data_IF_538331850892
#
_entry.id   IF_538331850892
#
_cell.length_a   1.000
_cell.length_b   1.000
_cell.length_c   1.000
_cell.angle_alpha   90.00
_cell.angle_beta   90.00
_cell.angle_gamma   90.00
#
_symmetry.space_group_name_H-M   'P 1'
#
loop_
_entity.id
_entity.type
_entity.pdbx_description
1 polymer ?
#
# COMPACT_ATOMS: atom_id res chain seq x y z
N UNK A 1 29.26 -19.95 -43.88
CA UNK A 1 29.53 -20.78 -43.42
C UNK A 1 29.82 -21.29 -41.91
N UNK A 2 29.50 -22.45 -41.45
CA UNK A 2 29.25 -22.97 -40.22
C UNK A 2 28.87 -22.22 -38.73
N UNK A 3 27.98 -22.78 -38.18
CA UNK A 3 27.76 -22.62 -37.00
C UNK A 3 28.75 -23.22 -36.14
N UNK A 4 28.76 -22.60 -34.87
CA UNK A 4 29.12 -23.58 -33.42
C UNK A 4 28.23 -22.82 -32.33
N UNK A 5 27.66 -23.26 -31.43
CA UNK A 5 26.82 -23.68 -30.16
C UNK A 5 27.68 -23.54 -29.51
N UNK A 6 27.77 -23.05 -28.38
CA UNK A 6 28.76 -23.06 -27.08
C UNK A 6 27.64 -22.22 -25.78
N UNK A 7 26.97 -23.71 -25.37
CA UNK A 7 26.24 -23.56 -24.18
C UNK A 7 27.34 -23.59 -22.62
N UNK A 8 27.68 -22.33 -22.03
CA UNK A 8 28.09 -21.95 -20.77
C UNK A 8 27.66 -22.39 -19.51
N UNK A 9 28.38 -23.68 -18.81
CA UNK A 9 27.34 -24.13 -17.87
C UNK A 9 27.92 -23.42 -16.81
N UNK A 10 26.41 -23.34 -15.45
CA UNK A 10 25.92 -22.87 -14.65
C UNK A 10 26.90 -24.12 -13.69
N UNK A 11 28.11 -22.84 -12.98
CA UNK A 11 28.56 -23.81 -11.86
C UNK A 11 27.77 -23.67 -10.19
N UNK A 12 27.03 -24.22 -10.18
CA UNK A 12 26.17 -24.31 -8.50
C UNK A 12 27.11 -24.72 -7.62
N UNK A 13 28.21 -23.77 -6.73
CA UNK A 13 28.46 -24.40 -5.74
C UNK A 13 27.24 -24.89 -5.08
N UNK A 14 26.59 -26.11 -4.64
CA UNK A 14 26.19 -26.69 -3.82
C UNK A 14 26.85 -26.97 -2.86
N UNK A 15 26.79 -26.65 -1.54
CA UNK A 15 27.89 -26.41 -0.07
C UNK A 15 26.77 -27.56 0.86
N UNK A 16 26.95 -28.92 0.12
CA UNK A 16 26.34 -29.66 0.77
C UNK A 16 27.10 -29.72 2.51
N UNK A 17 26.58 -29.90 3.25
CA UNK A 17 26.67 -29.84 4.80
C UNK A 17 26.18 -31.34 4.68
N UNK A 18 26.86 -32.35 5.03
CA UNK A 18 26.62 -33.75 5.21
C UNK A 18 26.68 -33.39 7.14
N UNK A 19 25.06 -33.50 7.15
CA UNK A 19 24.37 -34.24 8.81
C UNK A 19 25.08 -35.08 8.60
N UNK A 20 25.64 -36.33 9.76
CA UNK A 20 25.26 -37.26 9.88
C UNK A 20 23.83 -37.85 10.19
N UNK A 21 22.36 -37.83 9.74
CA UNK A 21 21.20 -38.12 9.92
C UNK A 21 21.39 -39.80 10.28
N UNK A 22 21.40 -40.13 11.63
CA UNK A 22 20.90 -40.91 11.93
C UNK A 22 19.91 -41.49 11.71
N UNK A 23 19.46 -42.01 10.61
CA UNK A 23 18.01 -42.00 10.06
C UNK A 23 16.81 -42.51 11.71
N UNK A 24 16.39 -42.00 12.02
CA UNK A 24 15.41 -41.62 12.95
C UNK A 24 13.86 -42.38 12.35
N UNK A 25 13.88 -43.48 12.23
CA UNK A 25 12.39 -43.95 11.68
C UNK A 25 11.30 -42.84 11.84
N UNK A 26 10.85 -42.52 11.24
CA UNK A 26 9.76 -41.10 10.75
C UNK A 26 8.78 -41.72 11.72
N UNK A 27 8.16 -40.34 12.62
CA UNK A 27 7.46 -40.94 13.40
C UNK A 27 6.07 -41.51 13.22
N UNK A 28 5.09 -42.07 13.97
CA UNK A 28 3.78 -42.22 13.11
C UNK A 28 2.73 -41.36 13.35
N UNK A 29 1.77 -41.44 12.75
CA UNK A 29 0.78 -40.88 12.76
C UNK A 29 0.27 -39.52 14.23
N UNK A 30 0.19 -40.92 15.04
CA UNK A 30 -0.54 -40.92 16.25
C UNK A 30 1.09 -40.61 17.45
N UNK A 31 2.23 -41.05 17.25
CA UNK A 31 2.91 -40.00 17.78
C UNK A 31 3.04 -38.58 17.29
N UNK A 32 3.28 -38.21 16.01
CA UNK A 32 2.85 -36.61 16.01
C UNK A 32 2.17 -35.95 16.64
N UNK A 33 0.76 -36.63 16.56
CA UNK A 33 -0.56 -36.14 17.21
C UNK A 33 -0.36 -35.73 19.02
N UNK A 34 0.19 -37.13 19.41
CA UNK A 34 0.32 -36.68 21.29
C UNK A 34 1.55 -35.35 21.06
N UNK A 35 2.83 -36.03 20.41
CA UNK A 35 3.87 -34.45 20.56
C UNK A 35 3.50 -32.98 20.43
N UNK A 36 2.36 -32.91 19.48
CA UNK A 36 1.59 -31.87 18.75
C UNK A 36 1.49 -31.15 19.98
N UNK A 37 0.51 -32.07 20.44
CA UNK A 37 -0.59 -31.60 21.15
C UNK A 37 0.06 -31.55 22.87
N UNK A 38 1.14 -32.31 23.11
CA UNK A 38 1.84 -32.37 24.43
C UNK A 38 2.33 -30.93 24.71
N UNK A 39 2.76 -30.74 23.49
CA UNK A 39 4.24 -29.11 23.05
C UNK A 39 3.28 -28.07 23.17
N UNK A 40 2.41 -27.86 22.37
CA UNK A 40 1.30 -26.73 22.39
C UNK A 40 0.23 -26.61 23.57
N UNK A 41 0.54 -27.39 24.49
CA UNK A 41 -0.32 -27.25 25.76
C UNK A 41 0.84 -26.65 26.87
N UNK A 42 2.06 -26.37 26.35
CA UNK A 42 2.98 -25.99 27.67
C UNK A 42 2.86 -24.38 27.25
N UNK A 43 3.74 -23.44 28.06
CA UNK A 43 3.88 -21.99 28.24
C UNK A 43 5.08 -21.73 27.44
N UNK A 44 5.81 -22.60 26.84
CA UNK A 44 7.40 -22.51 26.65
C UNK A 44 7.58 -21.97 25.24
N UNK A 45 8.05 -21.16 24.95
CA UNK A 45 8.06 -20.56 23.55
C UNK A 45 9.00 -21.55 22.45
N UNK A 46 10.11 -22.29 23.10
CA UNK A 46 10.63 -23.49 22.32
C UNK A 46 9.87 -24.73 21.96
N UNK A 47 8.81 -24.83 22.69
CA UNK A 47 8.10 -26.37 22.68
C UNK A 47 6.90 -25.67 21.90
N UNK A 48 6.22 -24.43 21.63
CA UNK A 48 5.41 -24.40 20.97
C UNK A 48 6.39 -23.88 19.40
N UNK A 49 7.28 -23.63 19.29
CA UNK A 49 8.10 -23.27 17.83
C UNK A 49 8.31 -24.99 17.45
N UNK A 50 8.67 -26.09 18.43
CA UNK A 50 9.04 -27.31 18.16
C UNK A 50 7.58 -27.92 17.50
N UNK A 51 6.56 -27.65 18.53
CA UNK A 51 5.05 -28.13 17.86
C UNK A 51 4.77 -27.56 16.93
N UNK A 52 4.55 -26.05 16.34
CA UNK A 52 4.59 -25.71 14.75
C UNK A 52 5.40 -26.43 13.96
N UNK A 53 6.74 -26.57 13.70
CA UNK A 53 8.00 -27.85 13.21
C UNK A 53 6.90 -28.97 13.05
N UNK A 54 7.16 -29.65 14.24
CA UNK A 54 5.76 -30.82 13.86
C UNK A 54 4.45 -31.27 12.95
N UNK A 55 3.89 -29.81 13.46
CA UNK A 55 2.42 -29.29 12.94
C UNK A 55 2.33 -29.33 11.41
N UNK A 56 3.48 -28.72 10.82
CA UNK A 56 3.26 -28.43 9.40
C UNK A 56 4.33 -29.75 8.96
N UNK A 57 5.07 -30.80 9.55
CA UNK A 57 5.53 -32.09 8.78
C UNK A 57 4.15 -32.47 8.59
N UNK A 58 3.25 -33.03 10.03
CA UNK A 58 2.07 -33.25 10.09
C UNK A 58 1.05 -33.65 9.22
N UNK A 59 0.98 -32.07 8.74
CA UNK A 59 0.52 -31.42 7.54
C UNK A 59 0.44 -31.91 6.13
N UNK A 60 1.89 -32.10 5.92
CA UNK A 60 2.29 -32.09 4.89
C UNK A 60 2.36 -33.89 4.36
N UNK A 61 2.48 -34.78 5.43
CA UNK A 61 2.41 -36.25 5.42
C UNK A 61 0.96 -36.42 5.30
N UNK A 62 -0.16 -36.05 6.03
CA UNK A 62 -1.33 -36.58 6.70
C UNK A 62 -2.47 -35.65 6.31
N UNK A 63 -2.09 -34.50 5.93
CA UNK A 63 -2.86 -33.11 5.74
C UNK A 63 -4.25 -33.76 4.51
N UNK A 64 -4.18 -33.92 3.35
CA UNK A 64 -5.19 -34.29 2.96
C UNK A 64 -6.12 -36.21 2.94
N UNK A 65 -5.80 -36.46 3.91
CA UNK A 65 -6.81 -37.77 4.17
C UNK A 65 -8.38 -37.31 4.66
N UNK A 66 -8.90 -37.99 4.12
CA UNK A 66 -10.51 -37.78 3.87
C UNK A 66 -10.89 -38.73 4.90
N UNK A 67 -10.34 -39.52 6.12
CA UNK A 67 -10.86 -40.22 6.42
C UNK A 67 -11.39 -39.25 8.10
N UNK A 68 -12.73 -39.85 9.27
CA UNK A 68 -13.13 -39.28 10.05
C UNK A 68 -12.45 -38.65 11.37
N UNK A 69 -11.18 -38.57 11.28
CA UNK A 69 -10.17 -37.99 12.06
C UNK A 69 -9.87 -35.96 11.60
N UNK A 70 -10.80 -35.54 10.97
CA UNK A 70 -10.94 -34.19 9.71
C UNK A 70 -10.61 -33.42 11.38
N UNK A 71 -11.45 -34.11 12.41
CA UNK A 71 -11.62 -32.47 13.55
C UNK A 71 -9.38 -32.64 13.70
N UNK A 72 -8.84 -33.55 14.16
CA UNK A 72 -7.74 -33.50 14.73
C UNK A 72 -6.79 -32.60 13.43
N UNK A 73 -7.31 -33.19 11.99
CA UNK A 73 -6.24 -32.81 11.44
C UNK A 73 -6.49 -30.57 11.51
N UNK A 74 -7.76 -30.72 11.43
CA UNK A 74 -8.15 -29.12 11.80
C UNK A 74 -7.86 -28.66 12.37
N UNK A 75 -8.01 -29.03 13.91
CA UNK A 75 -7.09 -28.63 15.11
C UNK A 75 -5.37 -28.58 14.53
N UNK A 76 -4.91 -28.85 14.12
CA UNK A 76 -3.41 -29.10 13.94
C UNK A 76 -3.46 -27.98 12.91
N UNK A 77 -3.89 -27.62 11.78
CA UNK A 77 -4.12 -26.69 10.70
C UNK A 77 -4.29 -25.47 11.65
N UNK A 78 -5.71 -24.85 12.33
CA UNK A 78 -6.04 -24.29 13.49
C UNK A 78 -4.90 -23.94 14.59
N UNK A 79 -3.59 -24.50 14.39
CA UNK A 79 -2.90 -24.53 15.81
C UNK A 79 -1.56 -23.81 14.79
N UNK A 80 -1.37 -24.29 13.52
CA UNK A 80 -0.13 -23.75 12.88
C UNK A 80 -0.40 -22.64 11.90
N UNK A 81 -2.23 -22.49 11.70
CA UNK A 81 -2.25 -21.36 11.31
C UNK A 81 -2.24 -19.99 12.54
N UNK A 82 -2.71 -20.12 13.96
CA UNK A 82 -2.70 -19.35 15.09
C UNK A 82 -1.15 -18.82 15.26
N UNK A 83 -0.12 -19.60 15.19
CA UNK A 83 0.70 -19.75 15.46
C UNK A 83 1.56 -18.84 14.63
N UNK A 84 1.39 -19.02 12.92
CA UNK A 84 2.12 -18.19 12.16
C UNK A 84 1.53 -16.93 12.30
N UNK A 85 0.24 -16.87 12.43
CA UNK A 85 -0.47 -15.62 12.76
C UNK A 85 0.05 -14.81 14.15
N UNK A 86 0.13 -14.83 14.89
CA UNK A 86 0.96 -15.14 16.36
C UNK A 86 2.36 -14.15 16.15
N UNK A 87 3.10 -14.84 15.35
CA UNK A 87 4.44 -14.65 14.99
C UNK A 87 4.49 -13.37 14.07
N UNK A 88 3.62 -13.60 12.84
CA UNK A 88 3.47 -12.34 11.83
C UNK A 88 2.81 -10.95 13.31
N UNK A 89 1.53 -10.83 14.09
CA UNK A 89 1.37 -9.99 14.10
C UNK A 89 2.71 -9.49 15.32
N UNK A 90 3.26 -10.30 16.41
CA UNK A 90 4.46 -10.42 17.37
C UNK A 90 5.79 -9.56 16.57
N UNK A 91 5.73 -9.73 15.28
CA UNK A 91 6.93 -8.97 14.05
C UNK A 91 6.22 -7.51 14.20
N UNK A 92 4.80 -7.13 13.72
CA UNK A 92 4.46 -6.15 13.40
C UNK A 92 4.38 -5.09 14.46
N UNK A 93 3.73 -5.01 15.80
CA UNK A 93 3.75 -4.59 17.33
C UNK A 93 5.47 -4.44 17.48
N UNK A 94 6.35 -5.05 16.92
CA UNK A 94 7.98 -5.04 17.73
C UNK A 94 8.39 -3.82 16.04
N UNK A 95 7.84 -3.61 15.33
CA UNK A 95 7.81 -2.95 14.23
C UNK A 95 9.22 -3.31 13.53
N UNK A 96 9.03 -4.72 13.15
CA UNK A 96 9.81 -5.68 12.61
C UNK A 96 9.69 -6.08 11.37
N UNK A 97 9.31 -4.61 10.25
CA UNK A 97 7.93 -5.34 9.04
C UNK A 97 8.80 -6.36 8.07
N UNK A 98 10.19 -6.54 7.96
CA UNK A 98 11.27 -6.98 6.98
C UNK A 98 11.10 -8.23 7.36
N UNK A 99 10.94 -8.62 9.23
CA UNK A 99 10.94 -10.19 9.38
C UNK A 99 9.18 -10.52 9.51
N UNK A 100 8.49 -9.63 9.58
CA UNK A 100 6.85 -9.85 9.29
C UNK A 100 6.36 -10.46 8.14
N UNK A 101 7.37 -9.54 6.51
CA UNK A 101 6.72 -9.37 5.67
C UNK A 101 6.80 -11.35 4.92
N UNK A 102 7.58 -12.12 5.08
CA UNK A 102 7.96 -13.41 4.73
C UNK A 102 6.84 -14.24 5.46
N UNK A 103 6.49 -13.69 6.70
CA UNK A 103 5.63 -14.65 7.72
C UNK A 103 4.25 -14.76 6.78
N UNK A 104 4.00 -13.42 6.33
CA UNK A 104 2.69 -12.94 5.70
C UNK A 104 2.51 -13.31 4.64
N UNK A 105 3.55 -13.47 3.48
CA UNK A 105 3.60 -14.20 2.69
C UNK A 105 3.21 -15.50 2.41
N UNK A 106 3.67 -16.04 3.61
CA UNK A 106 3.81 -17.91 3.86
C UNK A 106 2.11 -18.13 4.02
N UNK A 107 1.89 -17.21 4.63
CA UNK A 107 0.14 -17.08 5.37
C UNK A 107 -0.94 -17.49 3.58
N UNK A 108 -0.07 -15.94 3.00
CA UNK A 108 -1.06 -15.68 1.68
C UNK A 108 -1.03 -16.72 0.91
N UNK A 109 0.14 -17.03 0.62
CA UNK A 109 0.56 -18.56 -0.20
C UNK A 109 -1.02 -19.57 -0.25
N UNK A 110 -1.21 -19.59 0.88
CA UNK A 110 -2.50 -20.57 1.31
C UNK A 110 -3.66 -19.99 1.83
N UNK A 111 -3.96 -18.51 1.82
CA UNK A 111 -4.75 -18.03 2.26
C UNK A 111 -4.56 -16.52 1.45
N UNK A 112 -5.09 -16.43 0.21
CA UNK A 112 -4.60 -15.31 -0.61
C UNK A 112 -5.78 -14.90 -0.26
N UNK A 113 -7.05 -14.92 0.44
CA UNK A 113 -8.18 -13.80 0.75
C UNK A 113 -7.89 -13.36 1.80
N UNK A 114 -6.88 -13.58 3.03
CA UNK A 114 -6.72 -12.89 3.90
C UNK A 114 -7.22 -11.48 3.87
N UNK A 115 -7.59 -10.69 4.50
CA UNK A 115 -7.89 -9.10 3.95
C UNK A 115 -6.96 -8.42 5.16
N UNK A 116 -7.12 -9.16 6.43
CA UNK A 116 -6.15 -9.07 7.43
C UNK A 116 -4.47 -8.96 7.47
N UNK A 117 -4.28 -10.05 6.63
CA UNK A 117 -2.69 -10.06 6.72
C UNK A 117 -2.74 -9.42 5.10
N UNK A 118 -2.82 -8.96 4.35
CA UNK A 118 -2.68 -7.82 3.19
C UNK A 118 -3.00 -6.72 3.60
N UNK A 119 -4.06 -6.20 4.66
CA UNK A 119 -3.88 -5.00 5.08
C UNK A 119 -2.88 -4.97 6.24
N UNK A 120 -2.21 -5.55 7.10
CA UNK A 120 -1.05 -5.23 7.68
C UNK A 120 -0.08 -5.16 7.12
N UNK A 121 0.31 -6.08 5.76
CA UNK A 121 1.16 -5.74 5.40
C UNK A 121 1.22 -4.47 4.28
N UNK A 122 0.51 -4.29 3.84
CA UNK A 122 0.22 -3.27 3.10
C UNK A 122 1.13 -1.70 4.41
N UNK A 123 0.02 -1.46 5.44
CA UNK A 123 0.49 -0.84 6.38
C UNK A 123 1.82 -0.91 6.90
N UNK A 124 2.71 -2.22 7.10
CA UNK A 124 3.78 -2.36 7.55
C UNK A 124 4.56 -1.94 6.63
N UNK A 125 4.65 -2.29 5.55
CA UNK A 125 5.35 -2.01 4.43
C UNK A 125 5.32 -0.18 4.27
N UNK A 126 4.62 0.10 4.17
CA UNK A 126 4.12 1.87 4.18
C UNK A 126 5.28 2.36 5.49
N UNK A 127 4.72 2.01 6.79
CA UNK A 127 5.82 2.46 8.16
C UNK A 127 7.09 2.24 7.80
N UNK A 128 7.49 0.97 7.31
CA UNK A 128 8.74 0.74 6.87
C UNK A 128 9.67 2.04 5.99
N UNK A 129 9.02 2.68 5.04
CA UNK A 129 9.41 3.46 4.47
C UNK A 129 9.47 4.84 4.86
N UNK A 130 8.34 5.21 5.35
CA UNK A 130 8.09 5.96 5.65
C UNK A 130 9.52 6.33 7.32
N UNK A 131 9.53 5.61 7.86
CA UNK A 131 10.98 5.56 8.78
C UNK A 131 12.20 5.23 8.04
N UNK A 132 12.21 5.25 6.85
CA UNK A 132 13.37 4.83 6.10
C UNK A 132 13.93 3.62 6.61
N UNK A 133 13.67 2.77 7.18
CA UNK A 133 13.84 1.26 7.54
C UNK A 133 14.36 0.27 6.80
N UNK A 134 13.39 0.01 5.61
CA UNK A 134 13.50 -0.46 4.43
C UNK A 134 12.49 -0.39 3.49
N UNK A 135 12.72 0.18 2.24
CA UNK A 135 12.46 0.53 0.57
C UNK A 135 11.94 -0.73 0.28
N UNK A 136 12.51 -1.67 0.09
CA UNK A 136 12.62 -2.85 -0.73
C UNK A 136 10.70 -3.37 -0.43
N UNK A 137 10.33 -3.07 0.74
CA UNK A 137 8.95 -3.66 0.94
C UNK A 137 7.53 -2.80 0.08
N UNK A 138 7.89 -1.68 -0.52
CA UNK A 138 7.44 -0.53 -1.01
C UNK A 138 6.72 -1.05 -1.97
N UNK A 139 6.77 -1.98 -3.05
CA UNK A 139 6.12 -2.48 -4.15
C UNK A 139 5.23 -3.77 -3.86
N UNK A 140 5.36 -4.70 -2.66
CA UNK A 140 4.70 -5.47 -1.86
C UNK A 140 3.29 -5.13 -1.29
N UNK A 141 3.96 -3.21 -0.73
CA UNK A 141 2.80 -2.29 0.26
C UNK A 141 1.82 -2.22 -1.23
N UNK A 142 2.16 -1.50 -1.84
CA UNK A 142 1.29 -1.30 -3.04
C UNK A 142 0.46 -2.35 -3.41
N UNK A 143 0.99 -3.42 -3.67
CA UNK A 143 0.44 -4.90 -4.16
C UNK A 143 -0.65 -5.39 -3.09
N UNK A 144 -0.11 -5.14 -1.40
CA UNK A 144 -1.09 -5.73 -0.80
C UNK A 144 -2.44 -4.18 -0.81
N UNK A 145 -2.08 -3.40 -0.78
CA UNK A 145 -3.37 -2.06 -0.34
C UNK A 145 -4.55 -2.76 -1.54
N UNK A 146 -3.77 -2.73 -2.67
CA UNK A 146 -5.15 -2.92 -3.77
C UNK A 146 -5.40 -4.04 -3.78
N UNK A 147 -4.87 -5.10 -3.40
CA UNK A 147 -5.63 -6.03 -2.92
C UNK A 147 -6.71 -6.20 -1.52
N UNK A 148 -5.79 -5.71 -0.51
CA UNK A 148 -7.23 -5.61 0.29
C UNK A 148 -8.28 -4.74 -0.12
N UNK A 149 -8.36 -3.80 -1.03
CA UNK A 149 -9.42 -2.83 -1.84
C UNK A 149 -10.11 -3.85 -2.01
N UNK A 150 -10.00 -4.62 -2.81
CA UNK A 150 -10.67 -5.59 -4.03
C UNK A 150 -11.01 -6.29 -2.97
N UNK A 151 -10.62 -7.02 -1.80
CA UNK A 151 -11.32 -8.00 -1.05
C UNK A 151 -12.38 -7.49 -0.51
N UNK A 152 -11.97 -6.06 0.26
CA UNK A 152 -13.32 -5.10 0.90
C UNK A 152 -14.36 -4.64 -0.22
N UNK A 153 -14.00 -4.62 -1.03
CA UNK A 153 -15.09 -4.28 -2.40
C UNK A 153 -16.00 -5.32 -3.06
N UNK A 154 -15.51 -6.69 -2.83
CA UNK A 154 -15.94 -8.18 -3.16
C UNK A 154 -16.83 -8.15 -1.29
N UNK A 155 -16.88 -7.69 -0.40
CA UNK A 155 -17.09 -8.04 0.52
C UNK A 155 -16.27 -8.48 2.17
N UNK A 156 -15.35 -8.76 1.67
CA UNK A 156 -14.39 -9.42 2.48
C UNK A 156 -13.77 -8.70 3.59
N UNK A 157 -14.11 -8.29 4.81
CA UNK A 157 -13.38 -8.07 5.85
C UNK A 157 -12.66 -8.79 7.21
N UNK A 158 -11.42 -8.16 7.45
CA UNK A 158 -11.27 -8.58 8.14
C UNK A 158 -11.63 -8.76 9.75
N UNK A 159 -11.60 -9.63 10.52
CA UNK A 159 -11.78 -9.50 11.99
C UNK A 159 -11.88 -8.44 12.53
N UNK A 160 -10.59 -8.13 12.67
CA UNK A 160 -10.19 -6.41 13.62
C UNK A 160 -9.72 -5.41 12.61
N UNK A 161 -10.16 -4.24 12.34
CA UNK A 161 -9.33 -3.54 11.43
C UNK A 161 -8.26 -2.65 12.03
N UNK A 162 -7.79 -3.26 12.80
CA UNK A 162 -6.48 -2.83 13.70
C UNK A 162 -5.34 -2.86 12.79
N UNK A 163 -4.56 -1.56 12.39
CA UNK A 163 -4.91 -0.62 13.35
C UNK A 163 -5.34 1.07 13.06
N UNK A 164 -6.70 0.62 12.40
CA UNK A 164 -7.47 1.52 11.57
C UNK A 164 -8.74 1.37 12.68
N UNK A 165 -9.25 2.44 12.95
CA UNK A 165 -10.52 2.54 13.52
C UNK A 165 -11.77 1.72 12.99
N UNK A 166 -12.37 1.34 11.79
CA UNK A 166 -12.63 0.98 11.42
C UNK A 166 -12.65 0.47 9.57
N UNK A 167 -14.04 0.47 8.82
CA UNK A 167 -13.80 -0.19 7.58
C UNK A 167 -13.27 1.06 6.76
N UNK A 168 -14.09 2.11 6.92
CA UNK A 168 -13.78 3.16 6.31
C UNK A 168 -12.12 4.39 6.21
N UNK A 169 -12.01 3.84 7.43
CA UNK A 169 -10.24 4.43 8.03
C UNK A 169 -9.38 3.48 7.00
N UNK A 170 -9.93 2.23 7.33
CA UNK A 170 -8.86 1.01 6.75
C UNK A 170 -8.85 1.27 4.62
N UNK A 171 -9.83 1.38 4.46
CA UNK A 171 -10.01 1.89 2.63
C UNK A 171 -9.53 2.89 2.67
N UNK A 172 -9.55 4.52 3.72
CA UNK A 172 -8.79 5.58 2.65
C UNK A 172 -7.34 5.21 3.36
N UNK A 173 -7.02 4.03 4.56
CA UNK A 173 -5.57 4.17 4.18
C UNK A 173 -5.12 3.50 3.32
N UNK A 174 -5.64 2.68 2.54
CA UNK A 174 -5.17 1.48 1.72
C UNK A 174 -4.69 2.47 0.01
N UNK A 175 -5.62 3.60 0.36
CA UNK A 175 -5.38 4.47 -1.35
C UNK A 175 -4.29 5.44 -0.58
N UNK A 176 -4.31 5.59 0.66
CA UNK A 176 -3.53 6.92 0.61
C UNK A 176 -1.89 6.00 0.62
N UNK A 177 -1.20 4.40 1.35
CA UNK A 177 -0.68 4.27 1.03
C UNK A 177 -0.47 3.56 -0.47
N UNK A 178 -0.83 3.27 -1.21
CA UNK A 178 -0.86 3.51 -2.68
C UNK A 178 -0.53 4.52 -3.40
N UNK A 179 -1.03 5.60 -3.01
CA UNK A 179 -1.16 6.96 -3.30
C UNK A 179 0.00 7.50 -3.07
N UNK A 180 0.98 7.12 -2.23
CA UNK A 180 2.00 7.88 -1.08
C UNK A 180 3.04 7.04 -1.99
N UNK A 181 3.25 5.53 -1.79
CA UNK A 181 4.37 4.93 -2.61
C UNK A 181 4.72 5.22 -4.01
N UNK A 182 3.36 5.41 -4.71
CA UNK A 182 2.79 5.76 -6.10
C UNK A 182 3.37 6.80 -6.61
N UNK A 183 3.27 8.16 -6.00
CA UNK A 183 3.95 9.26 -6.28
C UNK A 183 5.07 9.43 -7.00
N UNK A 184 6.42 8.84 -6.64
CA UNK A 184 7.54 9.58 -7.27
C UNK A 184 7.46 9.00 -9.04
N UNK A 185 6.65 7.66 -9.25
CA UNK A 185 6.78 6.84 -10.33
C UNK A 185 5.22 7.55 -10.97
N UNK A 186 4.56 7.48 -11.03
CA UNK A 186 2.97 8.12 -11.75
C UNK A 186 2.23 8.92 -10.46
N UNK A 187 2.53 10.10 -11.04
CA UNK A 187 1.69 11.13 -10.42
C UNK A 187 0.38 11.12 -10.46
N UNK A 188 0.01 10.99 -11.67
CA UNK A 188 -1.51 10.79 -12.43
C UNK A 188 -2.13 10.10 -11.28
N UNK A 189 -1.69 8.58 -11.50
CA UNK A 189 -2.30 7.86 -10.97
C UNK A 189 -2.63 7.94 -9.29
N UNK A 190 -1.30 8.26 -8.68
CA UNK A 190 -1.34 9.25 -7.45
C UNK A 190 -2.49 10.26 -6.94
N UNK A 191 -2.74 10.96 -7.64
CA UNK A 191 -3.58 11.99 -7.21
C UNK A 191 -4.48 11.21 -7.43
N UNK A 192 -5.49 10.53 -8.33
CA UNK A 192 -6.32 10.07 -8.58
C UNK A 192 -6.73 9.07 -7.41
N UNK A 193 -5.51 8.50 -6.73
CA UNK A 193 -5.65 7.18 -5.75
C UNK A 193 -6.16 8.24 -4.28
N UNK A 194 -5.10 9.48 -4.10
CA UNK A 194 -5.37 10.24 -2.67
C UNK A 194 -6.96 10.88 -2.82
N UNK A 195 -7.11 11.20 -4.16
CA UNK A 195 -8.98 11.45 -3.99
C UNK A 195 -9.21 10.45 -3.43
N UNK A 196 -9.45 9.02 -3.84
CA UNK A 196 -10.12 8.45 -3.68
C UNK A 196 -10.14 8.21 -2.10
N UNK A 197 -8.74 8.58 -1.50
CA UNK A 197 -8.47 8.58 0.25
C UNK A 197 -9.20 9.49 0.83
N UNK A 198 -9.27 10.82 0.46
CA UNK A 198 -9.90 12.01 0.82
C UNK A 198 -11.97 11.90 0.64
N UNK A 199 -12.39 10.98 -0.07
CA UNK A 199 -13.46 10.57 0.01
C UNK A 199 -14.53 10.24 1.15
N UNK A 200 -13.42 9.82 2.18
CA UNK A 200 -13.46 8.76 3.48
C UNK A 200 -14.05 9.86 4.08
N UNK A 201 -14.93 9.71 5.51
CA UNK A 201 -15.17 10.82 6.56
C UNK A 201 -13.60 10.14 8.01
N UNK A 202 -12.85 10.84 7.61
CA UNK A 202 -11.32 10.23 8.67
C UNK A 202 -10.26 11.20 8.71
N UNK A 203 -9.27 10.93 9.41
CA UNK A 203 -8.09 11.76 9.58
C UNK A 203 -7.36 12.23 8.08
N UNK A 204 -7.44 11.08 6.93
CA UNK A 204 -6.94 11.52 6.06
C UNK A 204 -7.09 12.93 5.06
N UNK A 205 -8.74 12.77 5.23
CA UNK A 205 -9.54 13.48 4.17
C UNK A 205 -9.26 15.26 5.11
N UNK A 206 -8.78 15.25 6.29
CA UNK A 206 -7.96 16.31 6.91
C UNK A 206 -6.41 16.59 6.85
N UNK A 207 -5.65 16.04 6.18
CA UNK A 207 -4.53 15.75 5.67
C UNK A 207 -4.40 16.79 5.26
N UNK A 208 -2.59 17.29 4.69
CA UNK A 208 -2.31 18.40 3.99
C UNK A 208 -1.60 17.24 2.38
N UNK A 209 -1.57 16.49 2.83
CA UNK A 209 -0.25 15.40 2.07
C UNK A 209 -1.67 14.76 0.53
N UNK A 210 -2.57 14.46 0.76
CA UNK A 210 -3.20 14.04 -0.37
C UNK A 210 -3.37 15.23 -1.35
N UNK A 211 -3.99 16.76 -0.90
CA UNK A 211 -4.00 17.98 -1.87
C UNK A 211 -2.49 18.47 -1.95
N UNK A 212 -1.54 18.48 -2.04
CA UNK A 212 -0.27 18.96 -2.22
C UNK A 212 -0.06 17.74 -3.29
N UNK A 213 -0.15 16.61 -3.49
CA UNK A 213 0.20 15.82 -4.51
C UNK A 213 -0.64 15.82 -5.47
N UNK A 214 -2.32 15.93 -5.43
CA UNK A 214 -3.17 16.52 -6.54
C UNK A 214 -2.65 17.82 -7.03
N UNK A 215 -2.24 18.87 -5.96
CA UNK A 215 -1.71 20.19 -6.58
C UNK A 215 -0.59 19.94 -7.51
N UNK A 216 0.39 19.14 -6.98
CA UNK A 216 1.46 19.03 -8.19
C UNK A 216 1.20 18.18 -9.10
N UNK A 217 0.61 17.38 -9.31
CA UNK A 217 -0.02 16.76 -10.78
C UNK A 217 -0.92 18.21 -11.67
N UNK A 218 -1.89 18.55 -11.24
CA UNK A 218 -2.50 19.68 -11.76
C UNK A 218 -1.70 20.80 -12.55
N UNK A 219 -0.24 21.01 -11.65
CA UNK A 219 0.68 21.98 -12.10
C UNK A 219 1.77 21.39 -12.66
N UNK A 220 1.97 20.10 -13.03
CA UNK A 220 2.44 18.92 -14.60
C UNK A 220 1.37 19.66 -15.69
N UNK A 221 0.59 19.07 -15.68
CA UNK A 221 -0.61 18.92 -16.42
C UNK A 221 -0.76 20.47 -16.58
N UNK A 222 -0.97 21.41 -16.35
CA UNK A 222 -0.77 22.99 -16.87
C UNK A 222 0.48 23.17 -17.42
N UNK A 223 1.89 23.07 -17.03
CA UNK A 223 2.92 22.96 -17.81
C UNK A 223 2.96 22.54 -18.84
N UNK A 224 2.66 21.07 -19.22
CA UNK A 224 3.12 20.58 -20.84
C UNK A 224 0.76 21.07 -21.25
N UNK A 225 0.12 21.62 -20.79
CA UNK A 225 -0.59 22.03 -22.00
C UNK A 225 -0.48 23.70 -22.09
N UNK A 226 0.20 24.34 -21.35
CA UNK A 226 1.41 25.37 -21.64
C UNK A 226 2.39 25.76 -22.82
N UNK A 227 3.29 24.52 -22.74
CA UNK A 227 4.27 24.53 -23.51
C UNK A 227 3.49 23.66 -25.19
N UNK A 228 2.28 23.06 -25.15
CA UNK A 228 1.60 22.70 -26.17
C UNK A 228 0.43 23.75 -26.69
N UNK A 229 -0.02 24.81 -26.09
CA UNK A 229 -0.20 25.88 -26.50
C UNK A 229 1.02 27.04 -27.00
N UNK A 230 1.64 26.77 -26.67
CA UNK A 230 3.02 28.03 -26.63
C UNK A 230 3.46 27.36 -28.70
N UNK A 231 3.65 26.15 -28.70
CA UNK A 231 3.92 25.24 -30.16
C UNK A 231 2.72 25.55 -30.79
N UNK A 232 2.13 24.83 -30.54
CA UNK A 232 0.17 25.17 -31.72
C UNK A 232 0.16 26.83 -31.48
N UNK A 233 0.15 27.66 -30.98
CA UNK A 233 0.38 29.49 -31.03
C UNK A 233 1.55 29.76 -32.06
N UNK A 234 2.71 29.77 -31.67
CA UNK A 234 3.46 30.11 -32.55
C UNK A 234 3.55 29.04 -34.24
N UNK A 235 3.01 28.17 -34.48
CA UNK A 235 2.53 27.19 -36.11
C UNK A 235 1.51 28.05 -36.29
N UNK A 236 0.69 29.53 -35.54
CA UNK A 236 -0.21 29.51 -36.24
C UNK A 236 -1.25 28.78 -36.53
N UNK A 237 -1.72 27.59 -36.34
CA UNK A 237 -2.31 26.52 -36.16
C UNK A 237 -3.49 26.34 -36.20
N UNK A 238 -4.04 27.54 -34.61
CA UNK A 238 -5.17 27.48 -34.18
C UNK A 238 -6.16 28.25 -34.61
N UNK A 239 -7.60 27.47 -34.99
CA UNK A 239 -8.73 28.83 -35.19
C UNK A 239 -8.47 29.36 -33.80
N UNK A 240 -9.80 30.84 -33.91
CA UNK A 240 -9.72 31.30 -32.71
C UNK A 240 -10.57 30.29 -31.70
N UNK A 241 -11.31 29.48 -32.03
CA UNK A 241 -12.02 28.48 -31.79
C UNK A 241 -11.07 27.53 -30.77
N UNK A 242 -10.22 26.61 -31.52
CA UNK A 242 -9.33 26.07 -30.64
C UNK A 242 -8.45 26.77 -29.77
N UNK A 243 -8.68 28.00 -30.41
CA UNK A 243 -7.45 28.61 -29.29
C UNK A 243 -8.17 28.54 -27.82
N UNK A 244 -9.77 29.11 -28.05
CA UNK A 244 -10.21 29.19 -26.78
C UNK A 244 -10.55 28.40 -26.40
N UNK A 245 -11.13 27.03 -27.03
CA UNK A 245 -10.92 25.37 -25.85
C UNK A 245 -9.27 25.79 -25.03
N UNK A 246 -8.21 25.58 -25.77
CA UNK A 246 -7.06 25.10 -25.09
C UNK A 246 -6.61 26.19 -23.70
N UNK A 247 -7.38 27.73 -24.08
CA UNK A 247 -7.30 28.52 -22.54
C UNK A 247 -8.08 27.97 -21.58
N UNK A 248 -9.62 27.29 -21.44
CA UNK A 248 -10.60 27.21 -21.32
C UNK A 248 -9.99 25.92 -20.39
N UNK A 249 -9.13 25.29 -20.92
CA UNK A 249 -8.64 23.82 -20.20
C UNK A 249 -7.55 24.19 -19.45
N UNK A 250 -6.33 24.98 -19.89
CA UNK A 250 -5.37 25.78 -19.03
C UNK A 250 -6.20 26.24 -17.71
N UNK A 251 -7.00 27.10 -17.98
CA UNK A 251 -7.70 28.03 -16.50
C UNK A 251 -8.28 27.28 -16.12
N UNK A 252 -8.72 25.63 -16.39
CA UNK A 252 -8.92 24.51 -15.45
C UNK A 252 -8.20 24.36 -14.61
N UNK A 253 -7.31 23.56 -15.41
CA UNK A 253 -6.40 23.32 -14.64
C UNK A 253 -5.71 24.23 -13.56
N UNK A 254 -5.52 25.28 -13.51
CA UNK A 254 -4.90 26.00 -12.95
C UNK A 254 -6.00 26.39 -11.45
N UNK A 255 -7.35 26.72 -11.97
CA UNK A 255 -8.78 26.42 -10.98
C UNK A 255 -8.44 25.01 -9.86
N UNK A 256 -8.29 24.14 -10.64
CA UNK A 256 -7.83 22.99 -9.82
C UNK A 256 -6.71 22.68 -8.95
N UNK A 257 -5.69 23.36 -9.78
CA UNK A 257 -4.47 23.30 -8.63
C UNK A 257 -4.61 24.22 -7.90
N UNK A 258 -5.19 25.77 -8.32
CA UNK A 258 -5.50 26.79 -6.85
C UNK A 258 -5.90 25.90 -5.57
N UNK A 259 -7.24 25.31 -5.74
CA UNK A 259 -7.98 24.38 -4.87
C UNK A 259 -7.34 23.82 -4.15
N UNK A 260 -6.84 22.77 -4.92
CA UNK A 260 -5.66 21.80 -4.13
C UNK A 260 -4.63 22.54 -3.08
N UNK A 261 -4.03 23.29 -3.55
CA UNK A 261 -2.61 24.30 -3.36
C UNK A 261 -3.73 24.56 -1.65
N UNK A 262 -4.77 25.51 -1.68
CA UNK A 262 -5.51 25.99 -0.82
C UNK A 262 -6.08 24.90 0.46
N UNK A 263 -6.48 23.80 -0.26
CA UNK A 263 -6.75 22.82 1.27
C UNK A 263 -5.14 22.02 1.87
N UNK A 264 -3.88 21.90 1.08
CA UNK A 264 -2.45 21.64 0.62
C UNK A 264 -2.82 22.80 2.43
N UNK A 265 -2.56 23.93 2.27
CA UNK A 265 -1.79 24.76 3.02
C UNK A 265 -2.77 24.59 4.05
N UNK A 266 -4.22 24.88 4.21
CA UNK A 266 -5.22 24.83 5.43
C UNK A 266 -4.66 23.66 6.18
N UNK A 267 -4.48 22.42 5.82
CA UNK A 267 -4.38 21.30 6.27
C UNK A 267 -2.98 21.57 7.00
N UNK A 268 -2.23 21.80 5.84
CA UNK A 268 -0.77 22.18 6.55
C UNK A 268 -0.53 22.70 7.87
N UNK A 269 -1.17 23.80 7.93
CA UNK A 269 -1.21 24.89 8.57
C UNK A 269 -1.75 24.20 10.22
N UNK A 270 -3.03 23.45 10.24
CA UNK A 270 -3.33 22.50 11.12
C UNK A 270 -2.32 21.54 11.35
N UNK A 271 -1.74 20.84 10.76
CA UNK A 271 -0.47 20.13 10.89
C UNK A 271 0.62 20.54 11.83
N UNK A 272 1.17 21.98 11.24
CA UNK A 272 2.23 22.53 11.63
C UNK A 272 3.39 22.10 10.42
N UNK A 273 3.10 21.66 9.71
CA UNK A 273 3.68 21.44 8.26
C UNK A 273 4.91 22.00 7.91
N UNK A 274 6.36 21.39 7.93
CA UNK A 274 7.17 22.60 7.40
C UNK A 274 7.33 22.96 6.29
N UNK A 275 6.50 22.34 5.03
CA UNK A 275 6.38 23.07 4.03
C UNK A 275 4.95 23.91 3.86
N UNK A 276 4.67 24.41 4.91
CA UNK A 276 3.38 25.32 5.25
C UNK A 276 3.79 26.41 4.15
N UNK A 277 4.78 27.09 4.21
CA UNK A 277 5.22 28.65 3.86
C UNK A 277 5.51 28.14 2.44
N UNK A 278 6.65 27.21 1.67
CA UNK A 278 5.96 27.01 0.65
C UNK A 278 4.60 26.92 -0.13
N UNK A 279 3.93 26.51 0.27
CA UNK A 279 2.86 26.08 -0.38
C UNK A 279 1.39 27.04 -0.70
N UNK A 280 1.88 27.99 0.95
CA UNK A 280 1.14 29.74 0.63
C UNK A 280 2.19 30.56 -0.72
N UNK A 281 3.86 30.38 -0.79
CA UNK A 281 4.16 31.45 -1.92
C UNK A 281 3.58 30.51 -2.95
N UNK A 282 3.59 29.75 -3.16
CA UNK A 282 2.95 28.98 -4.54
C UNK A 282 1.29 29.23 -4.90
N UNK A 283 0.86 29.18 -3.72
CA UNK A 283 -0.40 29.16 -4.20
C UNK A 283 -1.21 31.14 -4.12
N UNK A 284 -0.13 32.00 -3.93
CA UNK A 284 -0.62 33.11 -3.89
C UNK A 284 -0.01 33.22 -4.89
N UNK A 285 1.54 33.04 -5.65
CA UNK A 285 1.66 33.42 -6.87
C UNK A 285 0.92 33.20 -8.30
N UNK A 286 -0.05 31.86 -8.28
CA UNK A 286 -1.04 30.95 -8.62
C UNK A 286 -2.74 31.94 -8.32
N UNK A 287 -2.92 32.09 -7.48
CA UNK A 287 -3.94 33.16 -7.61
C UNK A 287 -3.87 34.42 -7.93
N UNK A 288 -2.68 35.07 -8.11
CA UNK A 288 -2.16 36.51 -8.71
C UNK A 288 -2.53 36.51 -9.85
N UNK A 289 -1.86 35.53 -10.17
CA UNK A 289 -2.02 34.96 -12.25
C UNK A 289 -3.39 34.95 -12.37
N UNK A 290 -4.09 33.94 -11.61
CA UNK A 290 -5.77 34.26 -12.21
C UNK A 290 -6.50 34.88 -11.62
N UNK A 291 -6.59 35.31 -10.41
CA UNK A 291 -7.17 36.59 -10.25
C UNK A 291 -7.14 37.92 -10.64
N UNK A 292 -5.39 38.41 -10.98
CA UNK A 292 -5.25 39.31 -11.03
C UNK A 292 -5.11 40.14 -9.75
N UNK A 293 -5.01 39.94 -9.02
CA UNK A 293 -5.20 40.71 -7.42
C UNK A 293 -4.38 39.36 -6.46
N UNK A 294 -4.53 39.95 -5.13
CA UNK A 294 -3.88 38.90 -3.49
C UNK A 294 -5.54 38.79 -3.11
N UNK A 295 -6.29 40.10 -3.68
CA UNK A 295 -7.33 40.44 -2.53
C UNK A 295 -8.57 39.08 -2.36
N UNK A 296 -8.80 39.03 -1.54
CA UNK A 296 -9.64 37.59 -1.71
C UNK A 296 -8.98 36.08 -0.96
N UNK A 297 -7.95 36.27 -1.19
CA UNK A 297 -6.97 34.80 -1.05
C UNK A 297 -7.67 34.29 0.39
N UNK A 298 -7.48 35.09 1.67
CA UNK A 298 -7.43 34.25 2.92
C UNK A 298 -9.26 33.91 2.97
N UNK A 299 -10.05 34.50 2.32
CA UNK A 299 -11.69 34.15 2.07
C UNK A 299 -11.70 32.99 1.36
N UNK A 300 -11.17 32.78 0.21
CA UNK A 300 -10.34 31.73 -0.59
C UNK A 300 -10.31 30.44 -0.04
N UNK A 301 -8.74 30.44 0.80
CA UNK A 301 -8.35 29.45 1.45
C UNK A 301 -9.79 28.53 2.68
N UNK A 302 -10.27 29.98 3.34
CA UNK A 302 -10.87 29.39 4.03
C UNK A 302 -12.23 28.45 4.14
N UNK A 303 -12.50 29.39 2.46
CA UNK A 303 -13.84 28.04 1.62
C UNK A 303 -13.93 27.12 0.95
N UNK A 304 -12.32 26.51 0.66
CA UNK A 304 -12.32 25.53 0.04
C UNK A 304 -12.57 23.71 0.70
N UNK A 305 -12.55 23.97 1.40
CA UNK A 305 -13.15 22.98 3.01
C UNK A 305 -14.65 22.62 3.00
N UNK A 306 -15.24 23.32 2.41
CA UNK A 306 -17.05 23.82 2.45
C UNK A 306 -17.63 22.67 0.97
N UNK A 307 -16.45 22.14 0.04
CA UNK A 307 -17.29 21.68 -1.19
C UNK A 307 -15.64 20.43 -1.05
N UNK A 308 -16.78 19.21 -1.68
CA UNK A 308 -15.55 17.89 -2.29
C UNK A 308 -14.31 18.65 -2.97
N UNK A 309 -13.00 17.74 -2.75
CA UNK A 309 -12.10 18.49 -3.96
C UNK A 309 -12.71 17.77 -5.13
N UNK A 310 -12.18 18.22 -6.75
CA UNK A 310 -12.68 17.65 -7.82
C UNK A 310 -11.72 16.57 -8.02
N UNK A 311 -12.55 15.17 -9.02
CA UNK A 311 -11.80 14.25 -9.60
C UNK A 311 -10.21 14.74 -10.07
N UNK A 312 -9.65 13.88 -9.98
CA UNK A 312 -8.19 14.38 -10.65
C UNK A 312 -8.24 13.26 -12.24
N UNK A 313 -8.85 12.29 -11.97
CA UNK A 313 -9.24 11.21 -13.19
C UNK A 313 -9.88 12.02 -14.11
N UNK A 314 -10.98 12.89 -13.87
CA UNK A 314 -11.77 13.51 -14.70
C UNK A 314 -11.19 14.65 -15.61
N UNK A 315 -10.16 15.09 -15.27
CA UNK A 315 -9.10 15.94 -16.56
C UNK A 315 -8.99 15.35 -17.53
#
# INVERSE_FOLDING_TARGET
MKRLVSVAALFTLLSVFAITAIAQKPKSRDELIKEIVTLSNTKKPEDSEKAYQLGKEFLTRFGSEKNDKGEVIGKIRDFVNRYREGQFFTKLDAKDYSGAFPIGKEILAEQPDNVEITMNLAYGGYMALAAGTDKSLSDDAVTYARKTLQLMEAGSVPKNFAPFKDKDDARAWMYYIDGSITAPKDMKSAASTFYKATTFENSIKNSSQPYIVIAYYFEDVYEKLAADYKVKAASKTLTAEALKVENDRMDKAMDLMMDAYARALKYGEAENNPSKGQWKDRLTVIYKFRKKTEAGLPEYINSVSTTPIADPGKF
#
